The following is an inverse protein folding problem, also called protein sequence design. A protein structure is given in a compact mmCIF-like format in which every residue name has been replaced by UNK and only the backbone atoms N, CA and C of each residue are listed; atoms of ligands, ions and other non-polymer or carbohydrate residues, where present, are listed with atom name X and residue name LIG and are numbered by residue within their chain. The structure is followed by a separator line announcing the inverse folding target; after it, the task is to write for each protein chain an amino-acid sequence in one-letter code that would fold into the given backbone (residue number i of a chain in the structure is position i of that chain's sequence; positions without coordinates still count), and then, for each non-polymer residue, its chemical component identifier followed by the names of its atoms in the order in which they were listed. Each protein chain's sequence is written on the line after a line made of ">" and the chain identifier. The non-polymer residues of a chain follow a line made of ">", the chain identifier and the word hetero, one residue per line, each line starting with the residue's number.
data_IF_213973129646
#
_entry.id   IF_213973129646
#
_cell.length_a   1.000
_cell.length_b   1.000
_cell.length_c   1.000
_cell.angle_alpha   90.00
_cell.angle_beta   90.00
_cell.angle_gamma   90.00
#
_symmetry.space_group_name_H-M   'P 1'
#
loop_
_entity.id
_entity.type
_entity.pdbx_description
1 polymer ?
#
# COMPACT_ATOMS: atom_id res chain seq x y z
N UNK A 1 16.64 -4.76 2.95
CA UNK A 1 15.54 -4.84 1.51
C UNK A 1 16.42 -4.06 0.71
N UNK A 2 15.88 -4.19 -0.77
CA UNK A 2 16.49 -3.51 -1.86
C UNK A 2 15.22 -2.59 -2.20
N UNK A 3 15.29 -1.22 -2.62
CA UNK A 3 14.50 -0.21 -3.01
C UNK A 3 13.30 -0.48 -3.97
N UNK A 4 13.74 -1.87 -4.75
CA UNK A 4 12.73 -2.83 -6.05
C UNK A 4 11.95 -3.63 -5.03
N UNK A 5 12.29 -3.86 -3.93
CA UNK A 5 11.68 -4.97 -3.28
C UNK A 5 10.62 -3.99 -2.08
N UNK A 6 10.61 -2.74 -2.30
CA UNK A 6 9.58 -1.77 -1.50
C UNK A 6 8.67 -1.26 -2.77
N UNK A 7 9.42 -0.87 -3.76
CA UNK A 7 8.17 -0.52 -4.96
C UNK A 7 6.99 -1.68 -5.26
N UNK A 8 7.55 -2.80 -5.56
CA UNK A 8 7.08 -4.07 -5.39
C UNK A 8 5.29 -4.11 -4.63
N UNK A 9 5.90 -4.03 -3.20
CA UNK A 9 5.16 -4.04 -1.98
C UNK A 9 4.10 -2.98 -2.17
N UNK A 10 4.60 -1.70 -2.82
CA UNK A 10 3.80 -0.65 -2.79
C UNK A 10 2.60 -0.68 -3.68
N UNK A 11 2.99 -1.38 -5.06
CA UNK A 11 2.36 -1.72 -6.30
C UNK A 11 1.15 -2.76 -5.71
N UNK A 12 1.63 -3.65 -4.69
CA UNK A 12 0.60 -4.81 -4.57
C UNK A 12 0.25 -4.25 -3.29
N UNK A 13 0.05 -3.11 -2.63
CA UNK A 13 -0.68 -2.74 -1.69
C UNK A 13 -1.61 -1.64 -2.31
N UNK A 14 -1.34 -1.07 -3.51
CA UNK A 14 -2.41 -0.38 -4.04
C UNK A 14 -3.09 -0.76 -5.09
N UNK A 15 -2.79 -1.91 -5.37
CA UNK A 15 -4.06 -2.64 -6.17
C UNK A 15 -4.62 -3.86 -5.50
N UNK A 16 -4.49 -3.73 -4.20
CA UNK A 16 -5.56 -4.72 -2.81
C UNK A 16 -6.40 -4.21 -2.19
N UNK A 17 -7.17 -5.13 -1.99
CA UNK A 17 -8.29 -4.54 -1.06
C UNK A 17 -8.62 -3.42 -0.20
N UNK A 18 -7.52 -3.31 0.77
CA UNK A 18 -6.96 -2.55 1.02
C UNK A 18 -7.17 -0.86 0.62
N UNK A 19 -6.84 -0.55 -0.20
CA UNK A 19 -7.28 1.07 -0.82
C UNK A 19 -9.03 0.70 -1.86
N UNK A 20 -9.70 0.07 -1.10
CA UNK A 20 -11.24 -0.51 -1.43
C UNK A 20 -11.85 0.55 -0.40
N UNK A 21 -13.15 0.68 -0.81
CA UNK A 21 -14.36 1.20 0.12
C UNK A 21 -14.52 0.66 1.39
N UNK A 22 -14.15 -0.03 1.76
CA UNK A 22 -14.07 -1.04 2.68
C UNK A 22 -13.53 -0.59 4.04
N UNK A 23 -12.55 0.26 3.66
CA UNK A 23 -11.02 0.39 4.20
C UNK A 23 -11.49 2.28 4.12
N UNK A 24 -12.56 2.93 3.31
CA UNK A 24 -12.28 4.40 2.99
C UNK A 24 -11.98 5.00 4.52
N UNK A 25 -13.03 5.00 5.65
CA UNK A 25 -12.59 5.72 6.82
C UNK A 25 -11.49 5.26 7.61
N UNK A 26 -10.41 4.42 6.89
CA UNK A 26 -9.22 4.05 7.51
C UNK A 26 -8.16 5.14 7.21
N UNK A 27 -7.13 5.47 7.69
CA UNK A 27 -6.22 6.61 7.23
C UNK A 27 -5.48 5.78 6.35
N UNK A 28 -4.48 5.87 5.36
CA UNK A 28 -3.92 5.60 4.27
C UNK A 28 -2.63 4.81 5.39
N UNK A 29 -1.91 5.41 6.33
CA UNK A 29 -0.99 4.37 6.93
C UNK A 29 -1.70 3.25 7.81
N UNK A 30 -2.68 3.41 8.81
CA UNK A 30 -3.49 2.12 9.07
C UNK A 30 -3.74 1.19 7.64
N UNK A 31 -4.43 1.39 6.64
CA UNK A 31 -4.35 0.83 5.45
C UNK A 31 -3.23 -0.47 5.15
N UNK A 32 -2.09 0.39 4.92
CA UNK A 32 -1.01 0.00 4.82
C UNK A 32 -0.18 -1.16 6.03
N UNK A 33 -0.75 -0.81 7.08
CA UNK A 33 -0.21 -1.45 8.17
C UNK A 33 -0.92 -2.63 8.06
N UNK A 34 -2.27 -2.68 8.55
CA UNK A 34 -3.10 -3.96 8.02
C UNK A 34 -3.04 -4.68 7.05
N UNK A 35 -2.18 -4.09 5.78
CA UNK A 35 -1.68 -4.87 4.39
C UNK A 35 -0.77 -5.58 5.15
N UNK A 36 0.10 -4.71 5.66
CA UNK A 36 1.88 -5.45 6.32
C UNK A 36 1.29 -6.82 6.59
N UNK A 37 0.58 -6.80 7.98
CA UNK A 37 0.15 -7.85 8.96
C UNK A 37 -0.67 -8.98 8.71
N UNK A 38 -1.43 -8.46 7.22
CA UNK A 38 -2.31 -9.95 6.72
C UNK A 38 -1.26 -10.48 5.71
N UNK A 39 -0.55 -9.59 4.77
CA UNK A 39 0.95 -10.66 4.15
C UNK A 39 1.97 -11.30 4.98
N UNK A 40 2.23 -11.32 6.27
CA UNK A 40 2.81 -11.54 7.14
C UNK A 40 4.41 -10.58 7.29
N UNK A 41 4.26 -9.32 6.54
CA UNK A 41 5.21 -8.14 6.26
C UNK A 41 5.49 -7.78 8.09
N UNK A 42 5.28 -8.35 9.12
CA UNK A 42 5.38 -7.09 10.37
C UNK A 42 6.56 -6.95 10.49
N UNK A 43 7.16 -7.63 10.72
CA UNK A 43 8.83 -6.91 10.44
C UNK A 43 9.28 -5.81 9.43
N UNK A 44 8.83 -5.69 8.82
CA UNK A 44 8.42 -4.43 7.80
C UNK A 44 7.49 -3.01 8.06
N UNK A 45 6.54 -3.67 8.75
CA UNK A 45 5.84 -3.20 9.46
C UNK A 45 6.44 -2.30 10.46
N UNK A 46 7.17 -3.08 11.49
CA UNK A 46 7.98 -2.77 12.88
C UNK A 46 9.12 -2.15 12.83
N UNK A 47 9.40 -2.19 11.07
CA UNK A 47 10.52 -0.57 11.27
C UNK A 47 10.39 0.16 10.55
N UNK A 48 10.16 1.29 11.03
CA UNK A 48 10.12 2.84 11.28
C UNK A 48 10.68 3.06 9.89
N UNK A 49 11.85 3.12 9.32
CA UNK A 49 12.47 3.58 8.12
C UNK A 49 12.16 3.06 6.99
N UNK A 50 12.08 1.50 6.84
CA UNK A 50 11.34 1.18 6.35
C UNK A 50 10.03 1.47 5.78
N UNK A 51 8.94 1.29 6.87
CA UNK A 51 7.87 2.14 6.85
C UNK A 51 7.24 2.92 6.09
N UNK A 52 8.56 4.29 6.26
CA UNK A 52 8.30 5.26 6.12
C UNK A 52 8.70 5.15 4.42
N UNK A 53 9.99 4.53 3.80
CA UNK A 53 10.13 4.28 2.57
C UNK A 53 8.86 3.83 1.87
N UNK A 54 8.11 2.82 2.43
CA UNK A 54 7.17 2.38 1.84
C UNK A 54 6.28 3.35 1.04
N UNK A 55 6.02 4.01 2.43
CA UNK A 55 4.62 5.29 2.40
C UNK A 55 5.10 6.42 1.25
N UNK A 56 6.30 6.48 1.32
CA UNK A 56 6.73 7.32 -0.17
C UNK A 56 6.34 6.99 -1.52
N UNK A 57 6.84 5.36 -1.37
CA UNK A 57 6.88 5.04 -2.78
C UNK A 57 4.97 4.68 -2.93
N UNK A 58 4.52 4.39 -1.99
CA UNK A 58 2.74 4.55 -1.97
C UNK A 58 2.44 5.76 -2.64
N UNK A 59 2.70 6.57 -1.94
CA UNK A 59 2.57 8.46 -2.30
C UNK A 59 3.01 8.34 -3.70
N UNK A 60 4.15 8.28 -4.17
CA UNK A 60 4.65 8.29 -5.49
C UNK A 60 3.73 7.75 -6.19
N UNK A 61 3.49 6.33 -6.27
CA UNK A 61 2.81 5.23 -7.16
C UNK A 61 1.52 5.77 -7.01
N UNK A 62 0.48 6.55 -6.26
CA UNK A 62 -1.03 6.66 -6.21
C UNK A 62 -1.17 7.38 -7.15
N UNK A 63 -0.60 8.13 -8.08
CA UNK A 63 -1.03 8.87 -9.53
C UNK A 63 -0.58 7.99 -10.80
N UNK A 64 0.62 7.28 -10.77
CA UNK A 64 0.40 6.11 -11.77
C UNK A 64 -0.90 5.35 -11.53
N UNK A 65 -1.11 4.52 -10.36
CA UNK A 65 -1.78 3.39 -9.84
C UNK A 65 -3.67 3.71 -10.87
N UNK A 66 -3.63 5.28 -10.79
CA UNK A 66 -5.00 5.72 -11.07
C UNK A 66 -5.12 6.29 -12.37
N UNK A 67 -3.84 5.85 -12.78
CA UNK A 67 -3.70 6.35 -14.32
C UNK A 67 -3.96 4.58 -15.16
N UNK A 68 -3.63 3.88 -14.53
CA UNK A 68 -3.49 2.35 -14.95
C UNK A 68 -5.25 1.74 -14.38
N UNK A 69 -5.44 2.28 -13.50
CA UNK A 69 -6.93 1.78 -12.98
C UNK A 69 -7.07 0.52 -11.77
N UNK A 70 -5.60 0.72 -11.09
CA UNK A 70 -5.48 -0.16 -10.32
C UNK A 70 -6.16 0.27 -8.83
N UNK A 71 -6.32 1.21 -8.95
CA UNK A 71 -7.44 1.78 -7.62
C UNK A 71 -8.38 0.87 -7.53
N UNK A 72 -9.35 0.04 -7.39
CA UNK A 72 -10.20 -1.03 -7.91
C UNK A 72 -11.10 0.16 -7.62
N UNK A 73 -12.14 0.60 -8.39
CA UNK A 73 -13.36 1.30 -8.22
C UNK A 73 -14.15 0.29 -8.63
N UNK A 74 -14.99 -0.42 -7.88
CA UNK A 74 -16.41 -1.59 -7.86
C UNK A 74 -17.10 -1.16 -9.24
N UNK A 75 -17.14 -1.53 -10.07
CA UNK A 75 -18.22 -1.39 -10.63
C UNK A 75 -19.69 -1.39 -10.19
N UNK A 76 -20.54 -0.26 -9.59
CA UNK A 76 -22.15 -0.79 -9.02
C UNK A 76 -22.73 -1.62 -9.60
#
# INVERSE_FOLDING_TARGET
>A
MMDGDLDAIAWAFLGSEFTGPVYRDWPIDRRLNAFLVRHGLTALADDGGACNALMELVMSNLGPALRQGLLRSEPT
#
